data_IF_978161424608
#
_entry.id   IF_978161424608
#
_cell.length_a   1.000
_cell.length_b   1.000
_cell.length_c   1.000
_cell.angle_alpha   90.00
_cell.angle_beta   90.00
_cell.angle_gamma   90.00
#
_symmetry.space_group_name_H-M   'P 1'
#
loop_
_entity.id
_entity.type
_entity.pdbx_description
1 polymer ?
#
# COMPACT_ATOMS: atom_id res chain seq x y z
N UNK A 1 14.84 19.34 -1.64
CA UNK A 1 14.65 18.91 -0.32
C UNK A 1 14.22 17.58 -0.20
N UNK A 2 14.56 16.68 0.38
CA UNK A 2 14.30 15.37 1.03
C UNK A 2 13.79 15.68 2.07
N UNK A 3 12.55 15.68 2.73
CA UNK A 3 11.89 15.73 3.76
C UNK A 3 11.04 14.74 4.45
N UNK A 4 11.03 14.31 5.23
CA UNK A 4 10.39 13.58 6.31
C UNK A 4 9.45 13.49 6.11
N UNK A 5 8.28 12.42 5.46
CA UNK A 5 7.12 12.34 5.45
C UNK A 5 6.29 11.14 6.14
N UNK A 6 4.98 11.70 6.42
CA UNK A 6 4.45 10.60 6.92
C UNK A 6 3.07 9.44 5.51
N UNK A 7 3.02 8.44 5.64
CA UNK A 7 1.72 7.96 4.83
C UNK A 7 1.48 7.12 6.03
N UNK A 8 -0.24 7.76 6.42
CA UNK A 8 -0.99 7.51 7.13
C UNK A 8 -1.94 6.54 6.27
N UNK A 9 -2.52 5.36 6.23
CA UNK A 9 -3.14 4.27 5.56
C UNK A 9 -4.44 3.70 6.63
N UNK A 10 -5.79 3.90 5.91
CA UNK A 10 -6.74 3.57 6.85
C UNK A 10 -7.61 2.52 6.20
N UNK A 11 -8.01 1.44 7.10
CA UNK A 11 -8.46 0.49 6.01
C UNK A 11 -9.95 -0.05 6.57
N UNK A 12 -11.20 -0.16 6.20
CA UNK A 12 -12.09 -0.14 6.67
C UNK A 12 -13.12 -0.81 5.59
N UNK A 13 -14.59 -1.06 5.67
CA UNK A 13 -15.81 -1.23 4.77
C UNK A 13 -16.02 -0.27 4.27
N UNK A 14 -16.70 0.14 2.83
CA UNK A 14 -16.46 0.81 2.06
C UNK A 14 -18.34 2.01 2.71
N UNK A 15 -18.93 0.97 2.83
CA UNK A 15 -20.53 1.47 3.27
C UNK A 15 -20.34 2.12 4.63
N UNK A 16 -19.19 2.52 5.20
CA UNK A 16 -18.62 2.41 6.71
C UNK A 16 -18.77 4.10 7.24
N UNK A 17 -19.79 4.13 8.11
CA UNK A 17 -20.07 5.91 8.82
C UNK A 17 -19.15 6.41 9.34
N UNK A 18 -19.05 7.38 9.27
CA UNK A 18 -18.08 8.26 10.51
C UNK A 18 -18.43 8.16 11.59
N UNK A 19 -17.86 7.55 12.65
CA UNK A 19 -18.17 7.97 13.95
C UNK A 19 -18.74 9.05 14.66
N UNK A 20 -19.55 9.12 15.47
CA UNK A 20 -20.24 10.61 15.40
C UNK A 20 -21.04 11.40 14.34
N UNK A 21 -20.82 11.19 13.33
CA UNK A 21 -20.97 12.19 11.97
C UNK A 21 -22.50 11.84 11.04
N UNK A 22 -23.69 11.13 12.10
CA UNK A 22 -24.63 11.40 11.54
C UNK A 22 -24.66 10.34 10.17
N UNK A 23 -25.45 10.34 9.31
CA UNK A 23 -25.47 9.86 7.84
C UNK A 23 -24.20 9.86 6.73
N UNK A 24 -23.11 9.97 7.18
CA UNK A 24 -22.03 10.34 6.14
C UNK A 24 -21.03 9.03 6.44
N UNK A 25 -20.70 8.82 4.99
CA UNK A 25 -19.48 7.64 4.75
C UNK A 25 -18.42 8.23 5.39
N UNK A 26 -17.06 7.46 5.82
CA UNK A 26 -16.23 7.70 6.50
C UNK A 26 -15.33 7.93 5.54
N UNK A 27 -15.21 7.41 4.17
CA UNK A 27 -14.14 7.73 3.30
C UNK A 27 -14.64 9.65 2.97
N UNK A 28 -15.66 9.27 2.52
CA UNK A 28 -16.02 10.99 2.45
C UNK A 28 -15.39 12.13 3.37
N UNK A 29 -16.25 11.70 4.43
CA UNK A 29 -15.65 12.45 5.77
C UNK A 29 -13.91 12.81 5.79
N UNK A 30 -13.30 11.43 6.11
CA UNK A 30 -11.79 11.71 5.52
C UNK A 30 -10.92 12.52 4.25
N UNK A 31 -11.89 12.40 3.27
CA UNK A 31 -11.17 13.20 2.03
C UNK A 31 -11.29 14.26 1.93
N UNK A 32 -12.75 15.16 2.90
CA UNK A 32 -12.75 16.62 3.32
C UNK A 32 -12.52 16.66 4.27
N UNK A 33 -11.48 16.18 5.61
CA UNK A 33 -10.35 16.65 5.93
C UNK A 33 -8.84 16.71 5.58
N UNK A 34 -8.89 15.70 4.62
CA UNK A 34 -7.53 15.69 3.28
C UNK A 34 -7.29 17.08 2.73
N UNK A 35 -8.58 17.30 2.04
CA UNK A 35 -9.17 18.56 1.57
C UNK A 35 -8.56 19.78 2.12
N UNK A 36 -9.22 19.69 2.70
CA UNK A 36 -9.40 21.29 3.81
C UNK A 36 -8.35 21.65 4.46
N UNK A 37 -7.56 20.49 5.00
CA UNK A 37 -6.04 20.24 4.99
C UNK A 37 -5.13 20.90 3.98
N UNK A 38 -5.25 20.76 2.66
CA UNK A 38 -4.64 20.75 1.80
C UNK A 38 -3.13 19.29 1.42
N UNK A 39 -3.69 18.22 1.78
CA UNK A 39 -2.92 17.04 2.23
C UNK A 39 -2.12 17.07 0.57
N UNK A 40 -0.73 16.84 0.44
CA UNK A 40 -0.56 16.61 -0.86
C UNK A 40 -0.86 15.90 -2.10
N UNK A 41 -1.33 14.33 -1.21
CA UNK A 41 -2.37 13.31 -2.14
C UNK A 41 -2.23 12.48 -0.78
N UNK A 42 -3.79 11.79 -1.43
CA UNK A 42 -4.48 10.94 -0.72
C UNK A 42 -5.51 10.46 -2.21
N UNK A 43 -5.41 8.48 -1.89
CA UNK A 43 -5.82 7.46 -2.96
C UNK A 43 -6.48 6.92 -2.24
N UNK A 44 -8.27 6.32 -2.21
CA UNK A 44 -8.54 5.36 -2.13
C UNK A 44 -8.76 4.44 -2.97
N UNK A 45 -8.38 3.35 -2.69
CA UNK A 45 -8.13 1.66 -3.26
C UNK A 45 -9.20 0.91 -3.04
N UNK A 46 -10.41 0.64 -3.87
CA UNK A 46 -11.20 -0.67 -3.49
C UNK A 46 -10.31 -2.03 -3.55
N UNK A 47 -10.89 -2.47 -2.47
CA UNK A 47 -9.87 -4.06 -2.76
C UNK A 47 -11.49 -4.81 -3.14
N UNK A 48 -10.64 -6.43 -3.29
CA UNK A 48 -11.87 -7.37 -4.06
C UNK A 48 -11.39 -8.39 -3.45
N UNK A 49 -10.46 -8.45 -2.06
CA UNK A 49 -11.24 -9.26 -0.79
C UNK A 49 -10.26 -8.73 0.13
N UNK A 50 -11.38 -9.11 1.51
CA UNK A 50 -10.44 -8.46 3.06
C UNK A 50 -10.90 -9.77 3.90
N UNK A 51 -10.61 -9.14 4.69
CA UNK A 51 -11.12 -9.33 6.63
C UNK A 51 -10.50 -8.78 7.47
N UNK A 52 -11.21 -8.26 8.63
CA UNK A 52 -10.58 -7.48 9.82
C UNK A 52 -10.70 -7.99 10.71
N UNK A 53 -10.51 -7.40 12.34
CA UNK A 53 -10.40 -8.33 13.37
C UNK A 53 -11.93 -8.58 13.69
N UNK A 54 -13.12 -7.90 13.11
CA UNK A 54 -14.15 -9.34 13.60
C UNK A 54 -14.23 -10.75 12.72
N UNK A 55 -13.42 -10.44 11.49
CA UNK A 55 -12.96 -11.93 10.87
C UNK A 55 -14.22 -12.15 9.92
N UNK A 56 -14.93 -11.07 9.54
CA UNK A 56 -15.67 -10.58 8.45
C UNK A 56 -15.25 -10.76 7.40
N UNK A 57 -15.27 -11.95 6.73
CA UNK A 57 -15.07 -12.23 5.29
C UNK A 57 -15.86 -11.01 4.03
N UNK A 58 -14.70 -10.14 3.96
CA UNK A 58 -15.36 -9.37 2.60
C UNK A 58 -14.83 -10.04 0.96
N UNK A 59 -15.58 -9.66 -0.31
CA UNK A 59 -14.94 -10.04 -1.26
C UNK A 59 -15.74 -9.61 -2.80
N UNK A 60 -15.51 -9.79 -3.26
CA UNK A 60 -16.40 -8.94 -4.83
C UNK A 60 -16.43 -10.12 -5.71
N UNK A 61 -17.10 -11.34 -4.82
CA UNK A 61 -17.54 -12.55 -5.80
C UNK A 61 -19.11 -12.50 -5.36
N UNK A 62 -19.84 -11.85 -4.69
CA UNK A 62 -20.83 -11.63 -4.33
C UNK A 62 -21.87 -10.93 -5.38
N UNK A 63 -22.68 -11.37 -6.28
CA UNK A 63 -23.63 -10.39 -7.50
C UNK A 63 -24.83 -9.99 -5.85
N UNK A 64 -24.88 -9.76 -4.83
CA UNK A 64 -25.53 -9.23 -3.82
C UNK A 64 -25.46 -7.57 -3.71
N UNK A 65 -26.75 -7.27 -3.67
CA UNK A 65 -26.55 -5.45 -3.43
C UNK A 65 -25.83 -4.87 -1.89
N UNK A 66 -25.57 -6.39 -1.15
CA UNK A 66 -25.60 -6.20 0.41
C UNK A 66 -23.68 -6.52 0.39
N UNK A 67 -22.91 -6.24 -0.64
CA UNK A 67 -21.64 -6.15 -0.85
C UNK A 67 -21.23 -4.79 0.02
N UNK A 68 -20.34 -4.72 0.84
CA UNK A 68 -19.71 -3.96 1.73
C UNK A 68 -17.92 -4.04 0.80
N UNK A 69 -17.28 -3.67 0.32
CA UNK A 69 -15.95 -3.72 -0.53
C UNK A 69 -15.01 -3.54 0.92
N UNK A 70 -13.31 -3.99 1.01
CA UNK A 70 -12.40 -3.28 1.78
C UNK A 70 -12.31 -2.14 0.90
N UNK A 71 -11.77 -1.29 1.75
CA UNK A 71 -11.38 0.12 1.27
C UNK A 71 -9.79 0.17 2.01
N UNK A 72 -9.15 1.08 1.38
CA UNK A 72 -7.81 1.32 1.59
C UNK A 72 -7.77 2.78 1.08
N UNK A 73 -7.55 3.81 2.08
CA UNK A 73 -7.20 5.21 1.75
C UNK A 73 -5.64 5.50 2.23
N UNK A 74 -4.94 6.00 1.28
CA UNK A 74 -3.63 6.19 1.79
C UNK A 74 -3.88 7.97 1.45
N UNK A 75 -3.26 8.58 2.91
CA UNK A 75 -2.54 10.24 2.38
C UNK A 75 -1.20 9.93 3.07
N UNK A 76 -0.64 10.50 2.46
CA UNK A 76 0.93 11.04 2.28
C UNK A 76 1.07 12.82 2.27
N UNK A 77 1.77 13.03 3.36
CA UNK A 77 2.43 14.77 3.30
C UNK A 77 3.91 14.67 4.79
N UNK A 78 4.14 15.87 4.29
CA UNK A 78 5.46 15.90 5.72
C UNK A 78 4.35 15.68 6.77
N UNK A 79 5.38 15.19 7.67
CA UNK A 79 5.54 15.01 9.36
C UNK A 79 4.31 15.30 9.99
N UNK A 80 4.93 16.90 10.07
CA UNK A 80 3.92 17.71 10.91
C UNK A 80 2.33 17.52 10.41
N UNK A 81 2.06 17.58 9.37
CA UNK A 81 0.84 18.02 8.69
C UNK A 81 -0.31 16.53 9.08
N UNK A 82 0.69 15.23 8.60
CA UNK A 82 0.09 14.12 8.58
C UNK A 82 -0.34 14.02 10.32
N UNK A 83 0.68 14.31 11.16
CA UNK A 83 0.49 14.12 12.79
C UNK A 83 -0.95 14.58 12.73
N UNK A 84 -0.94 16.18 12.65
CA UNK A 84 -2.01 17.12 13.07
C UNK A 84 -3.52 16.63 12.99
N UNK A 85 -3.51 15.33 11.71
CA UNK A 85 -4.85 14.98 11.53
C UNK A 85 -5.26 13.37 11.96
N UNK A 86 -4.56 13.13 13.00
CA UNK A 86 -4.09 11.64 13.54
C UNK A 86 -5.55 11.29 14.32
N UNK A 87 -5.58 12.52 15.19
CA UNK A 87 -6.95 12.40 16.07
C UNK A 87 -7.86 12.64 15.44
N UNK A 88 -8.50 13.21 14.82
CA UNK A 88 -9.71 13.76 13.90
C UNK A 88 -9.68 12.31 13.10
N UNK A 89 -8.90 11.68 11.81
CA UNK A 89 -9.04 10.47 11.57
C UNK A 89 -9.59 9.19 12.41
N UNK A 90 -8.66 9.24 13.73
CA UNK A 90 -8.77 8.01 14.45
C UNK A 90 -10.37 8.01 15.11
N UNK A 91 -10.76 9.59 15.58
CA UNK A 91 -12.06 9.65 16.05
C UNK A 91 -13.12 9.29 15.32
N UNK A 92 -13.17 9.81 13.77
CA UNK A 92 -14.21 9.12 12.77
C UNK A 92 -14.17 7.78 12.46
N UNK A 93 -13.16 7.24 12.72
CA UNK A 93 -13.00 6.07 12.07
C UNK A 93 -13.48 4.98 12.59
N UNK A 94 -13.59 4.76 13.89
CA UNK A 94 -14.95 3.68 14.88
C UNK A 94 -14.54 2.56 14.48
N UNK A 95 -14.28 1.92 13.52
CA UNK A 95 -14.21 0.34 13.10
C UNK A 95 -13.32 0.34 11.84
N UNK A 96 -12.09 -0.42 11.92
CA UNK A 96 -11.06 -0.91 11.17
C UNK A 96 -9.84 -0.55 11.55
N UNK A 97 -8.39 -0.19 10.42
CA UNK A 97 -6.77 -0.52 10.81
C UNK A 97 -6.43 1.36 10.30
N UNK A 98 -6.21 1.65 11.24
CA UNK A 98 -4.78 2.29 11.03
C UNK A 98 -3.63 2.30 10.86
N UNK A 99 -2.80 2.84 9.92
CA UNK A 99 -1.03 2.45 9.96
C UNK A 99 -0.79 4.08 9.72
N UNK A 100 0.44 4.07 10.26
CA UNK A 100 1.71 5.27 9.89
C UNK A 100 2.99 4.77 9.72
N UNK A 101 3.28 4.96 8.20
CA UNK A 101 4.71 4.74 7.75
C UNK A 101 5.53 6.11 7.78
N UNK A 102 6.74 5.62 7.98
CA UNK A 102 7.83 6.44 7.68
C UNK A 102 7.97 6.54 6.16
N UNK A 103 8.45 7.61 5.83
CA UNK A 103 8.63 7.76 4.35
C UNK A 103 9.76 9.02 3.80
N UNK A 104 10.36 8.87 2.92
CA UNK A 104 11.19 9.93 2.02
C UNK A 104 10.55 10.42 0.74
N UNK A 105 10.18 12.25 1.22
CA UNK A 105 9.23 12.44 -0.04
C UNK A 105 10.19 13.13 -0.87
N UNK A 106 9.92 12.73 -2.49
CA UNK A 106 11.26 13.33 -3.37
C UNK A 106 10.28 14.36 -4.38
N UNK A 107 10.31 15.55 -4.12
CA UNK A 107 9.86 16.76 -4.90
C UNK A 107 10.66 17.38 -5.52
N UNK A 108 11.99 16.56 -6.21
CA UNK A 108 13.17 17.19 -7.08
C UNK A 108 13.94 16.47 -6.75
N UNK A 109 15.16 16.34 -7.83
CA UNK A 109 15.72 15.27 -8.29
C UNK A 109 16.65 14.90 -7.39
N UNK A 110 17.67 14.14 -6.90
CA UNK A 110 18.05 13.75 -5.79
C UNK A 110 19.53 13.86 -6.76
N UNK A 111 20.41 14.59 -5.41
CA UNK A 111 22.04 13.67 -5.74
C UNK A 111 21.88 12.41 -4.88
N UNK A 112 22.78 11.87 -5.88
CA UNK A 112 23.19 10.25 -5.33
C UNK A 112 23.51 10.51 -3.46
N UNK A 113 23.86 11.15 -3.24
CA UNK A 113 24.32 11.27 -1.40
C UNK A 113 23.21 11.56 -0.66
N UNK A 114 21.93 12.02 -1.08
CA UNK A 114 20.59 11.72 -0.07
C UNK A 114 19.69 10.83 0.13
N UNK A 115 19.81 9.77 -0.33
CA UNK A 115 19.60 8.21 -0.09
C UNK A 115 20.48 7.52 0.59
N UNK A 116 22.17 7.66 0.44
CA UNK A 116 22.82 6.95 1.55
C UNK A 116 22.66 6.93 3.25
N UNK A 117 22.05 7.95 3.40
CA UNK A 117 21.87 8.38 4.84
C UNK A 117 20.91 7.78 5.34
N UNK A 118 19.95 6.88 4.65
CA UNK A 118 19.23 5.66 4.61
C UNK A 118 19.59 4.62 5.19
N UNK A 119 20.85 4.07 4.91
CA UNK A 119 21.70 2.90 4.67
C UNK A 119 22.61 2.57 5.95
N UNK A 120 22.33 1.94 6.69
CA UNK A 120 23.36 1.40 7.84
C UNK A 120 23.41 0.18 7.14
N UNK A 121 25.28 -0.21 7.59
CA UNK A 121 25.77 -1.01 6.98
C UNK A 121 25.65 -1.88 6.68
N UNK A 122 24.56 -2.60 6.89
CA UNK A 122 23.72 -3.99 6.74
C UNK A 122 23.36 -4.23 5.43
N UNK A 123 24.26 -4.99 4.43
CA UNK A 123 23.70 -4.95 3.12
C UNK A 123 22.45 -5.94 2.73
N UNK A 124 21.02 -6.25 3.25
CA UNK A 124 20.11 -7.15 2.67
C UNK A 124 18.86 -6.47 2.61
N UNK A 125 18.25 -5.01 2.14
CA UNK A 125 17.48 -4.33 2.50
C UNK A 125 16.85 -3.93 0.94
N UNK A 126 15.94 -3.90 0.46
CA UNK A 126 14.87 -3.70 -0.85
C UNK A 126 14.66 -2.19 -0.42
N UNK A 127 13.97 -1.39 -1.30
CA UNK A 127 13.41 -0.02 -1.03
C UNK A 127 12.16 0.12 -2.26
N UNK A 128 11.53 0.57 -1.35
CA UNK A 128 9.82 0.31 -1.76
C UNK A 128 9.56 2.37 -2.52
N UNK A 129 9.66 2.12 -3.63
CA UNK A 129 9.08 3.61 -4.58
C UNK A 129 8.03 3.67 -4.71
N UNK A 130 6.90 4.69 -4.00
CA UNK A 130 5.58 4.98 -4.53
C UNK A 130 5.81 6.05 -5.15
N UNK A 131 4.84 6.11 -6.52
CA UNK A 131 4.92 7.14 -7.35
C UNK A 131 3.11 6.95 -7.76
N UNK A 132 3.03 9.01 -7.15
CA UNK A 132 1.47 9.19 -7.37
C UNK A 132 1.36 9.96 -8.71
N UNK A 133 0.40 9.25 -9.36
CA UNK A 133 0.52 10.04 -10.90
C UNK A 133 -1.41 10.42 -11.16
N UNK A 134 -1.80 11.47 -12.06
CA UNK A 134 -2.91 11.23 -12.33
C UNK A 134 -3.52 10.07 -13.30
N UNK A 135 -4.94 9.66 -13.16
CA UNK A 135 -5.27 8.66 -14.19
C UNK A 135 -5.29 9.03 -15.84
N UNK A 136 -5.22 10.08 -15.91
CA UNK A 136 -4.85 10.48 -17.43
C UNK A 136 -3.60 11.40 -17.75
N UNK A 137 -2.83 11.29 -16.77
CA UNK A 137 -1.60 11.98 -16.78
C UNK A 137 -0.43 11.31 -18.03
N UNK A 138 0.14 11.82 -18.71
CA UNK A 138 0.95 11.68 -19.93
C UNK A 138 2.56 11.91 -19.66
N UNK A 139 2.93 11.00 -19.72
CA UNK A 139 4.67 11.22 -19.71
C UNK A 139 5.06 11.07 -21.30
N UNK A 140 6.00 11.70 -22.09
CA UNK A 140 6.04 11.52 -23.65
C UNK A 140 4.94 11.10 -24.28
N UNK A 141 3.80 11.78 -24.27
CA UNK A 141 2.24 11.22 -25.14
C UNK A 141 1.89 9.50 -24.26
N UNK A 142 2.66 8.85 -23.92
CA UNK A 142 1.78 7.86 -22.73
C UNK A 142 1.76 8.07 -22.11
N UNK A 143 0.16 7.56 -21.47
CA UNK A 143 -0.38 7.50 -19.82
C UNK A 143 1.24 6.87 -18.71
N UNK A 144 0.86 7.87 -18.25
CA UNK A 144 2.21 8.22 -16.86
C UNK A 144 2.05 6.75 -16.15
N UNK A 145 1.27 5.74 -15.63
CA UNK A 145 1.69 4.59 -15.24
C UNK A 145 2.04 3.37 -16.13
N UNK A 146 1.87 3.82 -17.86
CA UNK A 146 2.54 2.81 -18.97
C UNK A 146 3.69 3.63 -18.74
N UNK A 147 4.27 4.38 -18.17
CA UNK A 147 5.72 5.03 -19.03
C UNK A 147 6.52 5.18 -17.52
N UNK A 148 6.05 4.73 -16.21
CA UNK A 148 7.00 4.67 -15.29
C UNK A 148 7.17 2.76 -15.15
N UNK A 149 5.96 2.14 -15.14
CA UNK A 149 6.13 0.94 -15.08
C UNK A 149 6.97 0.30 -16.11
N UNK A 150 7.31 0.88 -17.45
CA UNK A 150 7.91 0.75 -18.48
C UNK A 150 9.57 0.86 -17.71
N UNK A 151 9.72 1.86 -17.40
CA UNK A 151 11.18 2.79 -17.06
C UNK A 151 11.62 1.12 -15.80
N UNK A 152 10.87 0.87 -14.81
CA UNK A 152 11.05 0.52 -13.67
C UNK A 152 11.03 -1.16 -14.24
N UNK A 153 10.59 -1.36 -14.98
CA UNK A 153 11.08 -2.78 -15.85
C UNK A 153 12.54 -3.09 -16.01
N UNK A 154 12.78 -2.14 -17.23
CA UNK A 154 14.01 -1.31 -17.37
C UNK A 154 15.40 -1.67 -17.14
N UNK A 155 14.94 -1.03 -15.19
CA UNK A 155 15.60 -0.91 -14.46
C UNK A 155 15.97 -1.97 -13.82
N UNK A 156 14.89 -3.22 -14.27
CA UNK A 156 15.37 -4.63 -13.28
C UNK A 156 14.75 -4.39 -11.71
N UNK A 157 13.61 -3.83 -11.22
CA UNK A 157 13.37 -3.83 -10.23
C UNK A 157 12.49 -5.16 -10.29
N UNK A 158 12.15 -5.71 -9.09
CA UNK A 158 11.87 -6.93 -8.61
C UNK A 158 10.44 -7.21 -9.06
N UNK A 159 9.66 -5.84 -8.90
CA UNK A 159 8.42 -5.79 -9.28
C UNK A 159 7.42 -4.09 -9.69
N UNK A 160 6.40 -4.13 -9.86
CA UNK A 160 5.55 -2.68 -9.92
C UNK A 160 4.17 -3.36 -9.97
N UNK A 161 2.82 -2.87 -9.18
CA UNK A 161 1.55 -2.57 -9.16
C UNK A 161 1.16 -1.18 -9.55
N UNK A 162 0.39 -0.46 -10.12
CA UNK A 162 -0.39 0.40 -10.32
C UNK A 162 -1.80 0.27 -9.73
N UNK A 163 -2.04 0.80 -8.93
CA UNK A 163 -3.58 0.75 -7.97
C UNK A 163 -4.31 2.07 -8.74
N UNK A 164 -5.16 1.89 -9.04
CA UNK A 164 -5.78 2.89 -9.57
C UNK A 164 -7.50 3.03 -8.70
N UNK A 165 -7.22 4.08 -8.01
CA UNK A 165 -8.20 5.19 -7.08
C UNK A 165 -9.38 5.37 -7.70
N UNK A 166 -10.27 5.11 -6.56
CA UNK A 166 -11.75 5.52 -6.96
C UNK A 166 -12.03 6.98 -6.70
N UNK A 167 -11.08 7.94 -5.97
CA UNK A 167 -11.43 8.81 -5.06
C UNK A 167 -10.25 9.15 -4.76
N UNK A 168 -9.83 10.55 -4.19
CA UNK A 168 -8.20 10.86 -4.54
C UNK A 168 -8.39 12.46 -3.81
N UNK A 169 -7.13 13.17 -3.42
CA UNK A 169 -6.47 14.19 -3.82
C UNK A 169 -5.45 14.04 -4.50
N UNK A 170 -4.98 14.82 -5.22
CA UNK A 170 -3.98 15.29 -6.17
C UNK A 170 -3.39 16.81 -5.98
N UNK A 171 -2.19 17.23 -5.15
CA UNK A 171 -1.83 18.46 -4.97
C UNK A 171 -3.20 19.24 -4.32
N UNK A 172 -3.56 19.05 -2.89
CA UNK A 172 -4.66 19.50 -2.37
C UNK A 172 -6.11 19.82 -3.02
N UNK A 173 -6.19 19.07 -4.35
CA UNK A 173 -7.49 19.44 -4.85
C UNK A 173 -8.36 17.69 -4.70
N UNK A 174 -9.10 17.84 -3.98
CA UNK A 174 -9.93 16.09 -3.93
C UNK A 174 -10.55 16.24 -5.96
N UNK A 175 -10.68 15.15 -6.25
CA UNK A 175 -10.63 14.64 -7.24
C UNK A 175 -11.47 13.13 -7.31
N UNK A 176 -12.88 12.81 -7.62
CA UNK A 176 -13.69 11.68 -7.38
C UNK A 176 -13.75 10.81 -8.86
N UNK A 177 -13.63 9.30 -9.09
CA UNK A 177 -14.31 9.47 -10.44
C UNK A 177 -16.17 9.53 -10.15
N UNK A 178 -16.38 10.24 -11.08
CA UNK A 178 -17.55 9.91 -11.78
C UNK A 178 -18.20 8.86 -12.31
N UNK A 179 -19.12 8.27 -12.51
CA UNK A 179 -19.78 7.11 -13.52
C UNK A 179 -20.14 7.76 -14.84
N UNK A 180 -20.74 9.18 -14.94
CA UNK A 180 -20.65 10.36 -15.63
C UNK A 180 -20.06 11.66 -15.61
N UNK A 181 -18.74 11.51 -16.44
CA UNK A 181 -17.73 12.45 -15.82
C UNK A 181 -16.40 12.46 -17.12
N UNK A 182 -15.53 13.08 -17.36
CA UNK A 182 -14.24 13.26 -17.35
C UNK A 182 -13.43 12.70 -16.33
N UNK A 183 -13.12 11.49 -15.76
CA UNK A 183 -12.48 11.34 -14.29
C UNK A 183 -11.04 11.82 -14.78
N UNK A 184 -10.68 12.91 -15.01
CA UNK A 184 -9.37 13.09 -15.75
C UNK A 184 -8.18 12.92 -14.51
N UNK A 185 -8.16 13.15 -13.51
CA UNK A 185 -7.52 13.38 -12.21
C UNK A 185 -7.49 12.64 -10.95
N UNK A 186 -8.56 11.31 -11.04
CA UNK A 186 -8.58 10.86 -10.08
C UNK A 186 -6.81 10.04 -9.83
N UNK A 187 -6.19 10.11 -8.76
CA UNK A 187 -4.98 9.75 -8.50
C UNK A 187 -4.64 8.60 -8.45
N UNK A 188 -3.72 7.81 -9.15
CA UNK A 188 -3.31 6.58 -9.38
C UNK A 188 -2.18 6.21 -8.60
N UNK A 189 -1.63 5.57 -7.80
CA UNK A 189 -0.45 4.89 -6.97
C UNK A 189 -0.03 3.87 -7.82
N UNK A 190 1.59 4.10 -7.95
CA UNK A 190 2.50 3.08 -8.19
C UNK A 190 3.39 2.14 -7.39
N UNK A 191 3.49 1.18 -6.66
CA UNK A 191 4.69 0.80 -5.94
C UNK A 191 5.28 -0.18 -6.42
N UNK A 192 6.44 -0.05 -6.42
CA UNK A 192 7.75 -0.43 -7.19
C UNK A 192 8.75 -1.07 -6.24
N UNK A 193 9.24 -2.25 -6.15
CA UNK A 193 10.04 -2.62 -5.15
C UNK A 193 11.46 -3.06 -6.02
N UNK A 194 12.95 -2.45 -5.12
CA UNK A 194 13.92 -2.56 -6.06
C UNK A 194 14.50 -2.56 -5.13
N UNK A 195 16.44 -2.82 -5.41
CA UNK A 195 17.19 -2.34 -4.58
C UNK A 195 17.30 -0.48 -4.37
N UNK A 196 18.31 -0.45 -3.12
CA UNK A 196 18.79 1.31 -2.76
C UNK A 196 18.65 2.34 -3.92
N UNK A 197 19.79 1.59 -4.81
CA UNK A 197 20.66 2.34 -5.97
C UNK A 197 19.76 2.04 -7.16
N UNK A 198 18.78 1.15 -7.45
CA UNK A 198 17.85 1.19 -8.71
C UNK A 198 16.67 2.55 -7.71
N UNK A 199 16.04 2.54 -6.77
CA UNK A 199 15.61 3.57 -6.19
C UNK A 199 15.99 4.67 -6.38
N UNK A 200 16.90 5.20 -6.10
CA UNK A 200 17.55 6.26 -5.94
C UNK A 200 17.55 6.84 -7.88
N UNK A 201 18.41 5.97 -8.64
CA UNK A 201 18.58 6.30 -9.74
C UNK A 201 16.95 6.15 -10.77
N UNK A 202 15.97 5.60 -10.14
CA UNK A 202 14.76 5.57 -10.79
C UNK A 202 13.96 7.09 -10.18
N UNK A 203 13.71 7.32 -9.10
CA UNK A 203 13.17 8.86 -8.18
C UNK A 203 14.15 9.68 -8.78
N UNK A 204 15.11 9.59 -9.03
CA UNK A 204 15.41 10.76 -9.65
C UNK A 204 15.60 10.92 -11.23
N UNK A 205 15.02 10.01 -11.98
CA UNK A 205 14.62 10.03 -13.65
C UNK A 205 13.57 10.45 -13.61
N UNK A 206 12.43 10.05 -12.71
CA UNK A 206 11.12 10.11 -12.54
C UNK A 206 10.75 11.92 -12.00
N UNK A 207 11.75 12.14 -11.03
CA UNK A 207 11.75 13.53 -10.40
C UNK A 207 11.88 14.52 -11.90
N UNK A 208 12.37 14.68 -13.04
CA UNK A 208 12.73 14.95 -14.15
C UNK A 208 11.70 15.12 -15.06
N UNK A 209 10.77 13.43 -15.31
CA UNK A 209 10.13 13.80 -16.42
C UNK A 209 8.60 13.54 -16.09
N UNK A 210 7.86 13.53 -14.58
CA UNK A 210 6.74 13.88 -13.94
C UNK A 210 6.51 15.48 -13.92
N UNK A 211 5.81 15.76 -14.17
CA UNK A 211 5.00 17.10 -13.93
C UNK A 211 4.90 17.43 -12.30
N UNK A 212 5.07 18.08 -11.47
CA UNK A 212 5.19 18.05 -10.42
C UNK A 212 5.14 16.48 -9.56
N UNK A 213 6.41 16.49 -9.65
CA UNK A 213 6.62 14.73 -9.14
C UNK A 213 6.06 14.52 -7.58
N UNK A 214 5.33 13.50 -7.09
CA UNK A 214 4.84 12.93 -5.93
C UNK A 214 5.46 11.10 -5.52
N UNK A 215 6.69 11.39 -5.17
CA UNK A 215 6.99 10.01 -5.21
C UNK A 215 7.51 9.86 -3.29
N UNK A 216 7.81 8.84 -2.76
CA UNK A 216 7.97 8.14 -1.53
C UNK A 216 8.97 7.50 -1.67
N UNK A 217 9.88 6.96 -1.23
CA UNK A 217 10.65 5.79 -0.56
C UNK A 217 10.37 5.18 0.94
N UNK A 218 10.23 4.22 0.85
CA UNK A 218 10.42 3.65 2.20
C UNK A 218 11.28 2.27 2.12
N UNK A 219 12.06 2.24 3.47
CA UNK A 219 12.88 0.43 3.58
C UNK A 219 12.11 0.11 3.81
N UNK A 220 12.39 -1.66 3.11
CA UNK A 220 11.47 -2.76 2.94
C UNK A 220 12.13 -3.73 2.84
N UNK A 221 12.19 -5.24 3.68
CA UNK A 221 13.08 -6.49 3.14
C UNK A 221 12.54 -7.01 2.08
N UNK A 222 13.36 -7.35 1.19
CA UNK A 222 12.46 -8.81 -0.10
C UNK A 222 12.92 -9.78 1.23
N UNK A 223 11.68 -10.51 0.80
CA UNK A 223 12.06 -11.62 2.01
C UNK A 223 11.96 -12.91 0.73
N UNK A 224 10.90 -12.73 -0.58
CA UNK A 224 10.97 -14.13 -1.34
C UNK A 224 10.59 -13.08 -2.75
N UNK A 225 11.10 -14.17 -3.78
CA UNK A 225 10.86 -13.72 -5.51
C UNK A 225 10.71 -14.71 -5.86
N UNK A 226 9.71 -15.39 -6.69
CA UNK A 226 9.15 -16.41 -7.61
C UNK A 226 9.85 -18.04 -7.26
N UNK A 227 9.36 -17.86 -5.40
CA UNK A 227 9.87 -19.18 -5.44
C UNK A 227 11.12 -18.83 -4.05
N UNK A 228 11.96 -18.17 -4.64
CA UNK A 228 13.23 -18.18 -3.94
C UNK A 228 12.87 -17.49 -2.66
N UNK A 229 13.50 -17.94 -1.51
CA UNK A 229 13.51 -17.52 -0.06
C UNK A 229 14.92 -16.54 0.11
N UNK A 230 14.95 -15.06 0.18
CA UNK A 230 16.09 -14.12 -0.01
C UNK A 230 16.36 -14.34 1.96
N UNK A 231 15.17 -13.72 2.41
CA UNK A 231 15.28 -13.59 3.56
C UNK A 231 14.05 -13.72 4.68
N UNK A 232 13.70 -13.68 5.63
CA UNK A 232 12.62 -13.92 6.45
C UNK A 232 12.30 -12.33 7.11
N UNK A 233 10.87 -12.29 7.17
CA UNK A 233 10.46 -10.74 7.69
C UNK A 233 11.61 -10.76 9.38
N UNK A 234 12.25 -9.17 8.90
CA UNK A 234 12.92 -8.70 10.38
C UNK A 234 12.12 -8.94 11.52
N UNK A 235 12.88 -9.92 12.71
CA UNK A 235 12.74 -10.10 13.74
C UNK A 235 12.77 -8.46 14.76
N UNK A 236 11.63 -8.24 15.00
CA UNK A 236 11.42 -6.69 15.35
C UNK A 236 11.20 -7.62 16.91
N UNK A 237 11.25 -6.55 17.88
CA UNK A 237 10.90 -6.84 19.22
C UNK A 237 9.19 -5.98 19.29
N UNK A 238 8.67 -6.39 20.03
CA UNK A 238 7.07 -6.33 20.42
C UNK A 238 6.80 -4.81 20.07
N UNK A 239 8.11 -4.20 21.49
CA UNK A 239 7.63 -2.91 21.98
C UNK A 239 8.97 -1.91 21.07
N UNK A 240 9.18 -1.01 21.16
CA UNK A 240 10.15 0.27 21.41
C UNK A 240 10.51 0.36 22.57
N UNK A 241 12.14 1.15 22.52
CA UNK A 241 12.95 1.19 23.72
C UNK A 241 11.93 1.88 24.65
N UNK A 242 11.41 2.33 24.22
CA UNK A 242 10.29 3.30 25.03
C UNK A 242 8.88 2.87 25.26
N UNK A 243 8.46 1.44 24.81
CA UNK A 243 7.47 0.76 25.37
C UNK A 243 6.37 0.78 24.21
N UNK A 244 6.37 1.55 23.23
CA UNK A 244 5.48 1.91 22.33
C UNK A 244 5.45 0.21 21.18
N UNK A 245 4.34 -0.09 20.91
CA UNK A 245 4.08 -0.82 19.95
C UNK A 245 4.22 -0.88 19.10
N UNK A 246 5.20 -2.01 18.29
CA UNK A 246 5.45 -1.57 17.25
C UNK A 246 4.76 -2.92 16.20
N UNK A 247 4.62 -2.48 14.74
CA UNK A 247 3.63 -3.35 13.78
C UNK A 247 4.61 -3.86 12.90
N UNK A 248 4.19 -4.56 12.06
CA UNK A 248 4.68 -4.98 11.01
C UNK A 248 4.08 -5.43 9.85
N UNK A 249 4.33 -4.76 8.28
CA UNK A 249 3.40 -5.16 7.22
C UNK A 249 3.93 -5.54 6.57
N UNK A 250 3.26 -7.38 5.94
CA UNK A 250 4.25 -8.00 5.16
C UNK A 250 2.95 -7.99 3.78
N UNK A 251 3.58 -7.56 2.46
CA UNK A 251 3.09 -7.64 0.87
C UNK A 251 3.37 -8.43 0.35
N UNK A 252 2.46 -9.17 -0.54
CA UNK A 252 2.56 -10.34 -1.07
C UNK A 252 1.72 -9.90 -2.32
N UNK A 253 2.64 -9.84 -3.28
CA UNK A 253 2.33 -9.28 -5.25
C UNK A 253 2.60 -10.73 -5.64
N UNK A 254 1.25 -10.95 -7.02
CA UNK A 254 1.50 -12.20 -7.61
C UNK A 254 0.66 -11.69 -8.91
N UNK A 255 -0.31 -12.66 -9.70
CA UNK A 255 -1.28 -12.17 -10.83
C UNK A 255 -2.49 -12.52 -10.12
N UNK A 256 -3.62 -12.20 -10.60
CA UNK A 256 -4.56 -13.22 -10.52
C UNK A 256 -5.18 -14.24 -10.61
N UNK A 257 -4.62 -14.25 -11.96
CA UNK A 257 -4.79 -15.76 -12.63
C UNK A 257 -3.84 -16.85 -12.21
N UNK A 258 -2.67 -16.23 -11.51
CA UNK A 258 -1.56 -17.42 -10.43
C UNK A 258 -2.46 -17.92 -9.39
N UNK A 259 -2.37 -19.65 -9.44
CA UNK A 259 -3.21 -20.68 -8.48
C UNK A 259 -1.87 -20.77 -7.97
N UNK A 260 -2.76 -21.77 -6.36
CA UNK A 260 -1.87 -22.77 -5.67
C UNK A 260 -2.89 -23.74 -5.11
N UNK A 261 -2.50 -25.23 -5.46
CA UNK A 261 -4.19 -25.76 -5.56
C UNK A 261 -5.04 -26.12 -5.98
N UNK A 262 -4.92 -24.90 -7.31
CA UNK A 262 -6.15 -24.29 -8.29
C UNK A 262 -7.19 -23.12 -7.61
N UNK A 263 -6.84 -22.89 -6.46
CA UNK A 263 -7.16 -21.45 -6.05
C UNK A 263 -6.10 -20.16 -6.12
N UNK A 264 -6.87 -19.23 -6.80
CA UNK A 264 -5.57 -17.91 -6.67
C UNK A 264 -5.02 -17.53 -5.46
N UNK A 265 -3.63 -17.43 -5.97
CA UNK A 265 -2.99 -17.62 -4.59
C UNK A 265 -3.80 -16.22 -3.58
N UNK A 266 -4.32 -14.98 -3.95
CA UNK A 266 -4.55 -14.23 -3.14
C UNK A 266 -5.76 -14.70 -2.22
N UNK A 267 -6.51 -15.34 -2.82
CA UNK A 267 -7.51 -16.32 -2.11
C UNK A 267 -7.34 -17.13 -1.46
N UNK A 268 -6.45 -18.05 -1.18
CA UNK A 268 -5.71 -19.01 -0.77
C UNK A 268 -5.41 -18.63 0.91
N UNK A 269 -4.08 -17.03 0.48
CA UNK A 269 -3.75 -16.20 1.56
C UNK A 269 -4.98 -15.89 2.60
N UNK A 270 -5.97 -15.11 1.78
CA UNK A 270 -7.25 -14.37 2.89
C UNK A 270 -7.91 -15.91 3.40
N UNK A 271 -8.03 -16.59 2.65
CA UNK A 271 -8.63 -17.85 3.41
C UNK A 271 -8.17 -18.70 4.43
N UNK A 272 -6.49 -18.95 4.32
CA UNK A 272 -5.90 -19.65 5.32
C UNK A 272 -5.34 -18.76 5.94
N UNK A 273 -5.07 -17.57 5.88
CA UNK A 273 -4.60 -16.49 7.44
C UNK A 273 -6.05 -16.03 8.06
N UNK A 274 -6.88 -16.06 7.38
CA UNK A 274 -8.52 -16.21 7.96
C UNK A 274 -8.73 -17.32 8.93
N UNK A 275 -8.69 -18.72 8.39
CA UNK A 275 -9.23 -19.82 9.08
C UNK A 275 -7.96 -20.22 10.46
N UNK A 276 -6.48 -20.13 9.77
CA UNK A 276 -5.39 -20.30 11.19
C UNK A 276 -5.47 -19.72 11.97
N UNK A 277 -5.92 -17.80 12.02
CA UNK A 277 -6.26 -17.50 13.33
C UNK A 277 -4.96 -16.15 13.06
N UNK A 278 -4.10 -16.49 12.40
CA UNK A 278 -2.45 -16.04 12.99
C UNK A 278 -2.57 -14.80 12.46
N UNK A 279 -3.53 -14.03 11.80
CA UNK A 279 -3.30 -12.73 11.20
C UNK A 279 -4.86 -12.53 11.87
N UNK A 280 -4.63 -11.03 12.18
CA UNK A 280 -5.66 -9.81 12.48
C UNK A 280 -6.80 -9.44 11.72
N UNK A 281 -5.83 -9.17 9.91
CA UNK A 281 -6.40 -8.79 8.88
C UNK A 281 -5.76 -8.93 7.92
N UNK A 282 -6.04 -9.29 6.69
CA UNK A 282 -5.66 -9.03 5.65
C UNK A 282 -6.65 -8.06 4.26
N UNK A 283 -5.57 -7.13 3.64
CA UNK A 283 -6.70 -6.50 2.69
C UNK A 283 -6.11 -6.69 0.74
N UNK A 284 -7.02 -7.10 -0.10
CA UNK A 284 -6.44 -7.70 -1.39
C UNK A 284 -6.32 -6.41 -2.47
N UNK A 285 -5.97 -5.94 -3.08
CA UNK A 285 -6.07 -4.84 -4.04
C UNK A 285 -5.51 -5.54 -5.04
N UNK A 286 -6.48 -5.15 -6.27
CA UNK A 286 -6.18 -5.29 -7.16
C UNK A 286 -5.91 -3.87 -8.01
N UNK A 287 -4.53 -4.67 -8.82
CA UNK A 287 -4.60 -3.34 -9.86
C UNK A 287 -4.85 -3.27 -11.35
N UNK A 288 -4.14 -1.83 -11.95
CA UNK A 288 -4.68 -2.26 -13.75
C UNK A 288 -3.39 -2.30 -14.57
N UNK A 289 -2.37 -2.56 -13.74
CA UNK A 289 -1.27 -2.46 -14.53
C UNK A 289 0.09 -3.08 -13.80
N UNK A 290 0.93 -3.81 -14.36
CA UNK A 290 2.28 -3.73 -13.19
C UNK A 290 3.18 -5.06 -14.03
N UNK A 291 4.13 -5.61 -12.88
CA UNK A 291 4.72 -6.57 -13.21
C UNK A 291 5.38 -7.66 -11.98
N UNK A 292 5.85 -8.65 -11.60
CA UNK A 292 6.57 -9.01 -10.78
C UNK A 292 7.50 -9.95 -11.15
N UNK A 293 8.83 -10.85 -10.44
CA UNK A 293 9.60 -11.23 -11.28
C UNK A 293 9.81 -10.88 -12.79
N UNK A 294 10.32 -12.03 -13.92
CA UNK A 294 10.56 -11.39 -14.92
C UNK A 294 9.81 -11.58 -15.96
N UNK A 295 8.09 -11.09 -15.35
CA UNK A 295 7.29 -11.08 -16.67
C UNK A 295 7.91 -9.57 -17.12
N UNK A 296 6.90 -9.10 -18.32
CA UNK A 296 7.09 -8.06 -18.63
C UNK A 296 5.35 -7.28 -17.91
N UNK A 297 5.15 -6.06 -17.94
CA UNK A 297 4.14 -5.20 -17.74
C UNK A 297 3.32 -5.46 -18.24
N UNK A 298 2.54 -5.78 -17.97
CA UNK A 298 1.25 -6.69 -18.11
C UNK A 298 0.01 -5.70 -17.54
N UNK A 299 -1.06 -6.27 -17.83
CA UNK A 299 -2.87 -5.59 -16.89
C UNK A 299 -3.77 -5.85 -18.05
N UNK A 300 -4.69 -4.89 -17.62
CA UNK A 300 -6.38 -5.12 -17.69
C UNK A 300 -6.09 -4.91 -19.45
N UNK A 301 -6.19 -5.73 -20.46
CA UNK A 301 -6.88 -5.06 -22.18
C UNK A 301 -8.20 -5.55 -21.80
N UNK A 302 -9.01 -4.24 -22.57
CA UNK A 302 -10.72 -4.38 -22.97
C UNK A 302 -11.27 -5.96 -23.32
N UNK A 303 -10.11 -6.67 -23.82
CA UNK A 303 -10.44 -7.73 -24.80
C UNK A 303 -9.79 -8.86 -24.48
N UNK A 304 -9.37 -9.00 -23.16
CA UNK A 304 -7.85 -10.13 -22.99
C UNK A 304 -9.26 -11.29 -22.40
N UNK A 305 -9.27 -12.56 -23.03
CA UNK A 305 -10.32 -13.81 -21.73
C UNK A 305 -9.21 -14.26 -20.52
N UNK A 306 -8.06 -14.16 -20.84
CA UNK A 306 -7.72 -14.00 -19.17
C UNK A 306 -7.14 -12.71 -18.60
N UNK A 307 -7.34 -12.12 -17.33
CA UNK A 307 -7.23 -11.30 -17.07
C UNK A 307 -5.85 -11.78 -15.94
N UNK A 308 -4.98 -11.19 -16.52
CA UNK A 308 -3.66 -11.35 -15.85
C UNK A 308 -2.96 -10.10 -15.34
N UNK A 309 -3.97 -9.58 -14.52
CA UNK A 309 -3.68 -8.21 -13.55
C UNK A 309 -3.19 -8.81 -12.59
N UNK A 310 -2.31 -7.70 -11.95
CA UNK A 310 -1.74 -8.10 -10.60
C UNK A 310 -2.19 -7.41 -10.00
N UNK A 311 -2.02 -8.25 -8.72
CA UNK A 311 -2.76 -8.28 -6.85
C UNK A 311 -1.62 -8.37 -6.24
N UNK A 312 -1.96 -7.23 -4.92
CA UNK A 312 -1.09 -7.17 -4.04
C UNK A 312 -2.51 -7.52 -2.55
N UNK A 313 -1.50 -8.88 -1.93
CA UNK A 313 -2.39 -8.82 -0.30
C UNK A 313 -1.63 -8.54 0.57
N UNK A 314 -2.22 -7.43 1.57
CA UNK A 314 -1.43 -6.29 2.63
C UNK A 314 -2.03 -7.40 3.88
N UNK A 315 -0.79 -7.11 5.01
CA UNK A 315 -1.07 -8.07 6.02
C UNK A 315 -0.61 -7.27 7.35
N UNK A 316 -0.84 -6.67 7.79
CA UNK A 316 -0.54 -5.42 9.23
C UNK A 316 -0.80 -6.22 10.93
N UNK A 317 0.20 -6.66 10.71
CA UNK A 317 -0.19 -7.20 12.79
C UNK A 317 1.37 -6.55 13.57
N UNK A 318 0.93 -7.46 14.55
CA UNK A 318 2.50 -7.79 15.51
C UNK A 318 3.36 -8.24 14.31
N UNK A 319 5.05 -7.95 15.13
CA UNK A 319 5.71 -8.72 14.90
C UNK A 319 5.31 -10.03 14.86
N UNK A 320 4.90 -10.61 15.88
CA UNK A 320 5.06 -12.33 16.01
C UNK A 320 3.50 -12.89 15.38
N UNK A 321 3.04 -12.25 15.25
CA UNK A 321 1.91 -12.03 13.85
C UNK A 321 2.16 -12.70 12.56
N UNK A 322 2.89 -11.29 12.38
CA UNK A 322 3.93 -11.44 10.70
C UNK A 322 4.74 -13.00 10.62
N UNK A 323 5.63 -13.11 11.92
CA UNK A 323 6.51 -13.84 11.73
C UNK A 323 5.65 -15.38 11.41
N UNK A 324 4.60 -15.79 11.94
CA UNK A 324 3.65 -17.07 11.63
C UNK A 324 2.98 -16.93 10.22
N UNK A 325 2.22 -16.05 10.01
CA UNK A 325 1.61 -15.04 8.83
C UNK A 325 2.25 -15.34 7.65
N UNK A 326 3.99 -14.98 7.61
CA UNK A 326 5.02 -15.30 6.61
C UNK A 326 5.06 -16.95 6.62
N UNK A 327 5.33 -17.51 7.56
CA UNK A 327 5.06 -19.30 7.22
C UNK A 327 3.67 -20.17 6.05
N UNK A 328 2.43 -19.13 6.13
CA UNK A 328 1.71 -19.24 5.29
C UNK A 328 2.00 -18.91 4.01
N UNK A 329 2.46 -17.54 3.98
CA UNK A 329 2.35 -16.86 2.99
C UNK A 329 3.58 -17.60 1.96
N UNK A 330 5.22 -17.97 2.31
CA UNK A 330 5.90 -18.86 1.83
C UNK A 330 5.36 -20.23 1.56
N UNK A 331 4.80 -20.86 2.28
CA UNK A 331 4.00 -22.47 1.49
C UNK A 331 3.31 -22.22 0.53
N UNK A 332 2.43 -20.92 0.45
CA UNK A 332 1.27 -20.75 -0.81
C UNK A 332 1.79 -20.05 -1.72
N UNK A 333 3.19 -19.26 -1.49
CA UNK A 333 4.16 -18.55 -2.68
C UNK A 333 5.50 -19.74 -2.81
N UNK A 334 4.75 -20.85 -2.68
CA UNK A 334 6.19 -21.32 -3.08
C UNK A 334 6.94 -21.43 -4.53
N UNK A 335 5.78 -21.32 -5.64
CA UNK A 335 6.68 -21.03 -7.04
C UNK A 335 6.61 -19.44 -7.39
N UNK A 336 5.64 -18.52 -7.07
CA UNK A 336 5.05 -17.53 -7.66
C UNK A 336 5.05 -16.41 -6.49
N UNK A 337 5.18 -15.32 -7.14
CA UNK A 337 5.19 -13.87 -6.09
C UNK A 337 6.17 -13.51 -5.66
N UNK A 338 5.85 -12.07 -5.39
CA UNK A 338 6.95 -11.19 -4.52
C UNK A 338 6.45 -10.66 -3.22
N UNK A 339 7.44 -10.88 -2.11
CA UNK A 339 6.71 -10.83 -0.73
C UNK A 339 8.02 -9.84 -0.22
N UNK A 340 7.71 -8.78 0.61
CA UNK A 340 8.14 -8.01 1.33
C UNK A 340 7.83 -7.66 2.42
N UNK A 341 8.24 -7.13 3.57
CA UNK A 341 8.14 -6.84 5.09
C UNK A 341 8.93 -5.48 5.53
N UNK A 342 8.48 -4.57 6.02
CA UNK A 342 8.67 -3.40 6.20
C UNK A 342 8.04 -3.11 7.78
N UNK A 343 8.46 -2.13 8.80
CA UNK A 343 7.89 -1.93 10.37
C UNK A 343 7.42 -0.64 10.15
N UNK A 344 6.04 -0.80 10.48
CA UNK A 344 4.98 0.07 10.83
C UNK A 344 5.42 0.73 12.08
N UNK A 345 5.51 1.83 12.40
CA UNK A 345 6.30 2.53 13.44
C UNK A 345 4.55 2.63 14.30
N UNK A 346 3.30 2.81 13.93
CA UNK A 346 2.87 2.85 14.55
C UNK A 346 0.92 2.27 14.17
N UNK A 347 0.38 1.51 14.64
CA UNK A 347 -0.86 1.76 14.03
C UNK A 347 -1.83 1.39 15.38
N UNK A 348 -3.12 1.37 14.64
CA UNK A 348 -4.33 1.47 15.54
C UNK A 348 -5.45 0.62 15.17
N UNK A 349 -5.64 -0.51 15.59
CA UNK A 349 -6.90 -1.03 15.24
C UNK A 349 -7.52 -0.99 16.28
N UNK A 350 -9.32 -0.53 15.46
CA UNK A 350 -10.48 0.24 16.05
C UNK A 350 -11.87 -0.99 16.12
N UNK A 351 -12.23 -1.55 16.81
CA UNK A 351 -13.43 -2.54 16.78
C UNK A 351 -13.86 -1.89 17.95
N UNK A 352 -15.28 -0.95 17.58
CA UNK A 352 -15.67 -1.12 18.40
C UNK A 352 -15.47 -0.34 20.07
N UNK A 353 -15.88 -0.64 21.04
CA UNK A 353 -14.70 0.02 21.98
C UNK A 353 -13.69 -0.46 22.30
N UNK A 354 -13.19 -1.78 21.74
CA UNK A 354 -11.87 -1.98 21.70
C UNK A 354 -10.67 -1.32 20.91
N UNK A 355 -9.65 -1.22 21.05
CA UNK A 355 -8.53 -0.59 20.94
C UNK A 355 -7.58 -1.43 21.24
N UNK A 356 -6.26 -1.75 19.95
CA UNK A 356 -5.48 -2.03 20.08
C UNK A 356 -4.46 -0.91 19.34
N UNK A 357 -3.17 -1.06 19.85
CA UNK A 357 -1.81 -0.27 19.88
C UNK A 357 -2.26 1.31 20.06
N UNK A 358 -1.54 2.15 19.28
CA UNK A 358 -1.71 3.63 19.06
C UNK A 358 -1.31 4.31 17.65
N UNK A 359 -1.35 5.98 17.49
CA UNK A 359 -0.87 6.62 16.31
C UNK A 359 0.62 7.13 17.09
N UNK A 360 1.33 6.99 18.27
CA UNK A 360 2.15 7.43 18.35
C UNK A 360 3.66 6.61 17.79
N UNK A 361 4.10 7.04 16.92
CA UNK A 361 5.33 6.50 16.09
C UNK A 361 6.50 5.79 17.23
N UNK A 362 6.76 5.19 17.11
CA UNK A 362 7.74 4.13 17.75
C UNK A 362 8.66 4.06 16.98
N UNK A 363 10.32 4.29 17.94
CA UNK A 363 11.28 4.33 16.96
C UNK A 363 12.55 3.04 17.43
N UNK A 364 12.40 2.39 16.29
CA UNK A 364 13.37 1.22 15.81
C UNK A 364 14.20 1.18 14.77
N UNK A 365 15.58 0.88 14.85
CA UNK A 365 16.04 1.21 13.62
C UNK A 365 16.38 -0.44 13.22
N UNK A 366 16.39 -1.13 12.22
CA UNK A 366 15.68 -2.25 11.80
C UNK A 366 16.30 -2.68 10.49
#
# INVERSE_FOLDING_TARGET
MNQPCLKLTAYFGERQRAAGGGARFLADAMFDLFGGADVATSVMLRGIASFGPGHELRSDISLTLSEDPAVAIAAVDVEPKIRSLLDDVAAMTGHGLMTLERARLVTRPLGADALDDAHGPDDGDAAKLTVYVGRQERIAGKLAYYAVCDLLHRRGFAGAIALLGVDGTAHGQRCRAHFFGRNVNVPLMIIAIGSAAQVAAAATELAAVVPNPLLTVERVRLCKRDGERYARPPQLPMTDGQGRALWQKLMVYTAEATTHDGLPIHRALVQRLLRSGTARGATVLRGIWGFHGDHKPHGDKLFQLARRVPVTTIIVDTPDSIARSFDIVDEITERHGLVTSEMVPAALSLEGTQRLGDIRLGQHDY
#
